data_IF_793085394966
#
_entry.id   IF_793085394966
#
_cell.length_a   1.000
_cell.length_b   1.000
_cell.length_c   1.000
_cell.angle_alpha   90.00
_cell.angle_beta   90.00
_cell.angle_gamma   90.00
#
_symmetry.space_group_name_H-M   'P 1'
#
loop_
_entity.id
_entity.type
_entity.pdbx_description
1 polymer ?
#
# COMPACT_ATOMS: atom_id res chain seq x y z
N UNK A 1 -0.67 28.89 -16.76
CA UNK A 1 -1.00 29.09 -14.82
C UNK A 1 -1.14 27.61 -14.37
N UNK A 2 -0.10 27.71 -13.58
CA UNK A 2 -0.43 26.68 -12.68
C UNK A 2 -1.49 26.47 -11.80
N UNK A 3 -2.10 25.41 -11.26
CA UNK A 3 -3.54 25.42 -10.73
C UNK A 3 -2.75 25.89 -8.87
N UNK A 4 -3.35 26.24 -8.02
CA UNK A 4 -2.99 27.11 -6.61
C UNK A 4 -2.64 26.36 -5.79
N UNK A 5 -2.85 25.29 -5.64
CA UNK A 5 -2.09 23.79 -4.80
C UNK A 5 -1.04 22.95 -6.02
N UNK A 6 -0.35 23.97 -6.89
CA UNK A 6 1.02 23.30 -7.03
C UNK A 6 2.13 23.45 -6.33
N UNK A 7 2.63 21.99 -6.00
CA UNK A 7 2.91 21.27 -6.87
C UNK A 7 2.00 20.29 -5.96
N UNK A 8 1.53 20.37 -5.09
CA UNK A 8 0.59 19.20 -4.05
C UNK A 8 -0.98 18.68 -4.97
N UNK A 9 -0.93 19.18 -6.22
CA UNK A 9 -2.13 18.47 -7.15
C UNK A 9 -1.64 17.18 -8.27
N UNK A 10 -0.08 17.53 -7.80
CA UNK A 10 0.70 16.88 -9.50
C UNK A 10 1.98 16.11 -8.28
N UNK A 11 1.87 15.97 -7.17
CA UNK A 11 2.28 15.10 -6.68
C UNK A 11 1.84 13.65 -6.70
N UNK A 12 2.24 12.92 -7.46
CA UNK A 12 1.56 11.23 -7.21
C UNK A 12 2.03 10.68 -6.12
N UNK A 13 1.70 11.54 -5.15
CA UNK A 13 2.34 11.01 -3.60
C UNK A 13 1.38 10.69 -2.71
N UNK A 14 1.61 9.55 -2.27
CA UNK A 14 0.58 8.96 -1.25
C UNK A 14 1.00 9.35 0.07
N UNK A 15 -0.39 9.84 1.17
CA UNK A 15 -0.11 10.26 1.96
C UNK A 15 -1.15 10.12 3.08
N UNK A 16 0.17 9.49 4.77
CA UNK A 16 -1.30 9.25 5.47
C UNK A 16 -2.16 10.19 6.11
N UNK A 17 -3.23 9.84 5.74
CA UNK A 17 -4.67 10.46 5.92
C UNK A 17 -4.26 11.02 7.57
N UNK A 18 -4.04 10.71 8.79
CA UNK A 18 -3.97 11.57 9.93
C UNK A 18 -2.30 11.94 9.82
N UNK A 19 -2.71 13.07 10.58
CA UNK A 19 -1.34 14.22 10.92
C UNK A 19 -0.85 13.07 12.63
N UNK A 20 0.92 13.02 12.29
CA UNK A 20 1.02 12.84 13.59
C UNK A 20 1.51 12.90 14.34
N UNK A 21 0.40 12.97 15.65
CA UNK A 21 0.36 13.75 17.21
C UNK A 21 1.21 13.56 17.97
N UNK A 22 2.41 12.44 17.90
CA UNK A 22 4.48 12.92 18.15
C UNK A 22 4.99 11.69 17.42
N UNK A 23 6.36 12.19 17.52
CA UNK A 23 7.51 11.43 17.26
C UNK A 23 7.19 10.19 17.65
N UNK A 24 7.28 9.41 16.97
CA UNK A 24 7.09 7.47 17.83
C UNK A 24 8.21 6.87 17.21
N UNK A 25 9.52 6.90 18.39
CA UNK A 25 10.65 6.19 17.47
C UNK A 25 10.00 4.65 16.95
N UNK A 26 9.66 4.54 15.72
CA UNK A 26 9.16 3.51 14.91
C UNK A 26 10.76 2.40 14.60
N UNK A 27 10.33 1.66 14.39
CA UNK A 27 11.99 0.78 13.52
C UNK A 27 11.70 1.41 12.12
N UNK A 28 12.89 1.82 11.70
CA UNK A 28 13.11 2.64 10.42
C UNK A 28 12.51 1.13 9.43
N UNK A 29 12.14 1.62 8.29
CA UNK A 29 12.64 0.76 7.10
C UNK A 29 13.87 0.46 6.09
N UNK A 30 14.07 -0.64 6.27
CA UNK A 30 15.27 -1.22 6.03
C UNK A 30 15.28 -0.89 4.34
N UNK A 31 16.55 -0.61 3.32
CA UNK A 31 16.48 -1.36 1.89
C UNK A 31 16.11 -2.80 1.51
N UNK A 32 16.30 -3.77 2.40
CA UNK A 32 16.38 -5.29 2.05
C UNK A 32 14.59 -5.19 1.86
N UNK A 33 13.82 -4.97 3.43
CA UNK A 33 12.97 -5.32 3.92
C UNK A 33 11.93 -4.30 2.38
N UNK A 34 12.16 -3.55 1.78
CA UNK A 34 11.44 -2.53 0.65
C UNK A 34 11.59 -3.13 -0.57
N UNK A 35 12.86 -3.81 -0.66
CA UNK A 35 13.12 -5.02 -2.18
C UNK A 35 12.40 -5.96 -2.11
N UNK A 36 12.26 -6.98 -0.68
CA UNK A 36 11.57 -8.34 -0.72
C UNK A 36 10.27 -7.60 -0.88
N UNK A 37 9.51 -6.99 -0.41
CA UNK A 37 8.10 -6.34 0.00
C UNK A 37 7.73 -6.37 -1.97
N UNK A 38 8.30 -5.26 -2.67
CA UNK A 38 8.49 -4.74 -4.07
C UNK A 38 8.41 -6.40 -4.72
N UNK A 39 9.58 -7.45 -4.55
CA UNK A 39 9.38 -8.28 -5.07
C UNK A 39 7.92 -9.26 -5.24
N UNK A 40 7.66 -9.23 -3.57
CA UNK A 40 6.34 -9.70 -3.26
C UNK A 40 5.10 -9.44 -3.90
N UNK A 41 5.12 -7.78 -3.95
CA UNK A 41 3.56 -7.29 -4.74
C UNK A 41 3.82 -7.17 -6.24
N UNK A 42 5.44 -7.21 -7.01
CA UNK A 42 5.39 -7.58 -8.72
C UNK A 42 4.79 -9.20 -8.90
N UNK A 43 5.49 -9.69 -7.96
CA UNK A 43 4.69 -11.19 -7.92
C UNK A 43 3.79 -12.05 -8.22
N UNK A 44 2.80 -10.76 -7.74
CA UNK A 44 1.35 -10.82 -7.28
C UNK A 44 0.83 -10.09 -8.14
N UNK A 45 1.06 -8.68 -8.52
CA UNK A 45 0.11 -8.21 -9.26
C UNK A 45 0.51 -8.53 -11.11
N UNK A 46 1.93 -8.86 -11.09
CA UNK A 46 2.49 -9.14 -12.80
C UNK A 46 1.50 -10.11 -13.57
N UNK A 47 0.99 -11.25 -13.39
CA UNK A 47 0.19 -12.54 -14.48
C UNK A 47 -1.12 -12.22 -14.86
N UNK A 48 -1.63 -10.76 -14.20
CA UNK A 48 -2.81 -9.94 -14.65
C UNK A 48 -1.93 -9.01 -15.66
N UNK A 49 -1.29 -8.60 -15.59
CA UNK A 49 -1.10 -7.38 -17.12
C UNK A 49 -0.03 -8.20 -17.98
N UNK A 50 -0.32 -7.19 -19.24
CA UNK A 50 0.70 -7.50 -20.16
C UNK A 50 1.80 -8.28 -20.09
N UNK A 51 2.36 -8.47 -21.41
CA UNK A 51 3.66 -9.25 -21.20
C UNK A 51 5.05 -7.47 -21.14
N UNK A 52 4.32 -7.07 -21.92
CA UNK A 52 5.02 -5.07 -21.82
C UNK A 52 4.90 -4.77 -20.84
N UNK A 53 3.98 -4.60 -19.56
CA UNK A 53 3.72 -4.14 -18.50
C UNK A 53 4.83 -4.86 -17.72
N UNK A 54 4.66 -6.50 -17.66
CA UNK A 54 5.50 -7.26 -17.05
C UNK A 54 6.93 -7.33 -16.58
N UNK A 55 7.88 -6.36 -18.37
CA UNK A 55 8.83 -6.16 -18.16
C UNK A 55 9.23 -4.71 -17.60
N UNK A 56 8.25 -3.92 -17.78
CA UNK A 56 8.09 -2.43 -17.51
C UNK A 56 8.20 -2.80 -15.24
N UNK A 57 7.29 -3.53 -15.03
CA UNK A 57 7.62 -3.72 -13.43
C UNK A 57 8.77 -4.84 -12.66
N UNK A 58 9.48 -5.52 -13.87
CA UNK A 58 10.67 -6.03 -13.42
C UNK A 58 11.86 -5.28 -13.61
N UNK A 59 11.67 -4.05 -14.14
CA UNK A 59 12.44 -2.90 -14.18
C UNK A 59 13.02 -2.07 -12.90
N UNK A 60 11.47 -2.16 -12.16
CA UNK A 60 11.12 -0.86 -10.98
C UNK A 60 12.51 -0.95 -9.88
N UNK A 61 12.86 0.21 -9.72
CA UNK A 61 13.26 0.15 -8.68
C UNK A 61 12.99 0.50 -7.26
N UNK A 62 13.63 0.46 -6.21
CA UNK A 62 12.57 0.87 -5.23
C UNK A 62 13.67 1.64 -3.83
N UNK A 63 13.48 2.63 -3.37
CA UNK A 63 14.56 3.76 -2.55
C UNK A 63 13.67 3.93 -1.06
N UNK A 64 14.59 3.46 -0.08
CA UNK A 64 13.88 3.78 1.18
C UNK A 64 14.60 5.65 1.45
N UNK A 65 13.84 6.24 1.54
CA UNK A 65 14.70 7.81 1.87
C UNK A 65 13.57 8.67 3.02
N UNK A 66 14.25 9.78 3.62
CA UNK A 66 13.71 10.69 4.48
C UNK A 66 12.47 11.55 3.75
N UNK A 67 11.05 10.94 3.25
CA UNK A 67 10.60 11.99 2.89
C UNK A 67 9.71 12.96 4.10
N UNK A 68 9.77 14.12 3.74
CA UNK A 68 9.02 15.16 4.43
C UNK A 68 7.32 14.98 4.19
N UNK A 69 6.78 15.66 5.82
CA UNK A 69 4.84 15.03 5.72
C UNK A 69 4.82 14.41 6.25
N UNK A 70 3.71 14.29 5.57
CA UNK A 70 2.58 12.82 5.37
C UNK A 70 3.16 12.22 4.33
N UNK A 71 4.02 12.41 3.07
CA UNK A 71 3.85 11.26 2.06
C UNK A 71 4.78 10.02 2.84
N UNK A 72 4.22 8.82 2.28
CA UNK A 72 4.44 7.56 2.69
C UNK A 72 5.23 7.08 1.25
N UNK A 73 4.84 7.33 -0.13
CA UNK A 73 5.52 6.98 -1.00
C UNK A 73 5.28 8.08 -2.19
N UNK A 74 6.29 7.65 -3.33
CA UNK A 74 5.85 9.04 -4.71
C UNK A 74 6.67 7.59 -5.44
N UNK A 75 6.47 8.06 -6.74
CA UNK A 75 7.08 7.63 -8.31
C UNK A 75 7.96 8.96 -8.47
N UNK A 76 8.81 8.49 -8.99
CA UNK A 76 9.35 9.22 -10.32
C UNK A 76 10.72 8.88 -11.25
N UNK A 77 10.06 8.77 -12.37
CA UNK A 77 10.40 8.11 -13.32
C UNK A 77 10.15 6.35 -13.42
N UNK A 78 11.47 5.65 -13.08
CA UNK A 78 11.41 4.30 -12.56
C UNK A 78 11.69 3.78 -11.53
N UNK A 79 11.11 4.50 -10.54
CA UNK A 79 12.00 4.17 -9.29
C UNK A 79 10.92 5.10 -8.30
N UNK A 80 10.05 3.70 -7.46
CA UNK A 80 9.14 3.94 -6.09
C UNK A 80 10.44 4.51 -4.84
N UNK A 81 9.91 5.61 -4.77
CA UNK A 81 10.88 6.07 -3.21
C UNK A 81 9.61 6.33 -1.93
N UNK A 82 10.24 5.50 -1.39
CA UNK A 82 9.38 5.05 0.55
C UNK A 82 10.23 6.28 1.05
N UNK A 83 8.99 6.63 2.11
CA UNK A 83 9.79 6.95 3.50
C UNK A 83 9.76 5.78 4.44
N UNK A 84 11.19 6.82 5.09
CA UNK A 84 11.95 5.49 5.76
C UNK A 84 10.98 5.33 7.25
N UNK A 85 10.58 6.42 8.10
CA UNK A 85 9.64 5.97 8.94
C UNK A 85 7.88 6.16 9.13
N UNK A 86 7.72 6.17 7.90
CA UNK A 86 5.93 5.83 7.57
C UNK A 86 5.33 7.48 8.18
N UNK A 87 5.52 8.43 7.91
CA UNK A 87 5.49 9.75 8.72
C UNK A 87 5.75 9.41 10.18
N UNK A 88 6.47 9.01 10.49
CA UNK A 88 6.50 8.89 11.99
C UNK A 88 5.43 7.80 12.72
N UNK A 89 4.91 7.23 11.85
CA UNK A 89 4.06 6.27 12.35
C UNK A 89 4.76 4.76 12.41
N UNK A 90 5.33 4.30 11.55
CA UNK A 90 6.25 2.98 11.35
C UNK A 90 5.93 2.33 10.37
N UNK A 91 6.26 1.24 9.66
CA UNK A 91 5.30 0.39 8.84
C UNK A 91 5.25 -0.55 9.33
N UNK A 92 3.87 -1.57 8.94
CA UNK A 92 3.55 -2.81 8.83
C UNK A 92 3.76 -3.90 7.58
N UNK A 93 5.34 -4.44 8.10
CA UNK A 93 5.99 -5.04 6.98
C UNK A 93 5.40 -6.61 7.04
N UNK A 94 4.49 -6.97 6.03
CA UNK A 94 4.04 -8.50 6.36
C UNK A 94 4.52 -9.67 5.88
N UNK A 95 5.08 -10.64 6.72
CA UNK A 95 5.58 -11.98 6.45
C UNK A 95 4.78 -12.80 5.94
N UNK A 96 3.32 -12.54 5.67
CA UNK A 96 2.45 -13.90 4.94
C UNK A 96 1.53 -12.31 4.17
N UNK A 97 2.02 -11.73 3.08
CA UNK A 97 0.61 -11.08 2.44
C UNK A 97 -0.44 -11.23 2.05
N UNK A 98 -0.21 -12.95 1.56
CA UNK A 98 -1.37 -13.38 0.70
C UNK A 98 -2.49 -14.11 2.05
N UNK A 99 -2.12 -14.29 3.20
CA UNK A 99 -3.18 -14.65 4.15
C UNK A 99 -3.64 -14.14 4.77
N UNK A 100 -3.62 -12.37 4.70
CA UNK A 100 -4.21 -11.28 5.29
C UNK A 100 -4.80 -11.76 7.01
N UNK A 101 -3.82 -12.55 7.54
CA UNK A 101 -3.92 -12.98 8.68
C UNK A 101 -4.72 -11.50 9.73
N UNK A 102 -3.93 -10.57 9.88
CA UNK A 102 -3.84 -9.74 10.67
C UNK A 102 -4.69 -8.78 9.91
N UNK A 103 -5.78 -8.63 9.09
CA UNK A 103 -7.00 -8.25 9.29
C UNK A 103 -8.46 -8.76 8.39
N UNK A 104 -9.49 -7.82 8.71
CA UNK A 104 -10.44 -8.14 8.30
C UNK A 104 -11.23 -7.52 7.67
N UNK A 105 -12.49 -8.22 6.89
CA UNK A 105 -13.25 -7.04 6.45
C UNK A 105 -13.84 -5.87 6.86
N UNK A 106 -13.44 -4.82 6.35
CA UNK A 106 -14.01 -3.29 6.59
C UNK A 106 -15.22 -2.85 6.02
N UNK A 107 -14.54 -2.44 4.46
CA UNK A 107 -15.52 -2.22 3.28
C UNK A 107 -15.04 -2.76 1.85
N UNK A 108 -15.91 -2.08 0.90
CA UNK A 108 -15.44 -2.64 -0.89
C UNK A 108 -13.87 -2.53 -0.72
N UNK A 109 -13.03 -3.42 -1.14
CA UNK A 109 -11.79 -3.26 -1.50
C UNK A 109 -10.68 -2.66 0.27
N UNK A 110 -11.44 -2.85 1.15
CA UNK A 110 -10.75 -2.32 2.32
C UNK A 110 -10.66 -3.73 3.48
N UNK A 111 -9.41 -3.65 3.96
CA UNK A 111 -9.43 -4.65 5.38
C UNK A 111 -8.80 -3.50 5.87
N UNK A 112 -9.46 -3.66 7.63
CA UNK A 112 -8.97 -3.19 9.07
C UNK A 112 -8.23 -4.28 9.85
N UNK A 113 -7.56 -3.73 10.48
CA UNK A 113 -6.49 -4.26 11.04
C UNK A 113 -7.34 -4.97 12.68
N UNK A 114 -7.01 -6.16 12.92
CA UNK A 114 -7.71 -7.18 13.76
C UNK A 114 -6.52 -6.22 15.27
N UNK A 115 -8.14 -5.65 16.37
CA UNK A 115 -8.17 -5.41 17.33
C UNK A 115 -6.83 -5.88 18.09
N UNK A 116 -5.52 -4.73 18.97
CA UNK A 116 -4.55 -5.60 19.28
C UNK A 116 -3.07 -6.11 18.49
N UNK A 117 -3.38 -6.28 17.10
CA UNK A 117 -2.66 -6.41 16.36
C UNK A 117 -1.37 -5.45 15.82
N UNK A 118 -0.43 -5.85 15.54
CA UNK A 118 0.58 -4.63 15.42
C UNK A 118 0.43 -3.75 14.52
N UNK A 119 -0.56 -4.16 13.49
CA UNK A 119 -0.83 -3.50 12.39
C UNK A 119 -1.82 -2.13 12.39
N UNK A 120 -2.46 -2.89 13.66
CA UNK A 120 -3.58 -1.80 13.76
C UNK A 120 -3.23 0.14 13.84
N UNK A 121 -2.09 0.04 14.35
CA UNK A 121 -1.70 1.79 14.45
C UNK A 121 -0.25 1.81 13.61
N UNK A 122 -0.01 1.06 12.82
CA UNK A 122 1.46 1.22 11.45
C UNK A 122 0.66 1.11 9.91
N UNK A 123 1.55 1.57 9.09
CA UNK A 123 1.29 1.53 7.95
C UNK A 123 1.52 0.46 6.97
N UNK A 124 0.63 -0.10 6.51
CA UNK A 124 1.01 -1.06 5.55
C UNK A 124 1.69 -0.57 4.34
N UNK A 125 2.71 -1.67 4.36
CA UNK A 125 3.67 -1.37 3.50
C UNK A 125 3.09 -1.94 1.94
N UNK A 126 2.79 -3.42 1.87
CA UNK A 126 1.94 -3.57 0.84
C UNK A 126 0.67 -2.97 -0.11
N UNK A 127 -0.09 -2.53 0.56
CA UNK A 127 -0.52 -1.36 0.24
C UNK A 127 -0.04 -0.35 -0.60
N UNK A 128 0.99 0.35 -0.01
CA UNK A 128 1.83 1.55 -0.10
C UNK A 128 2.50 1.22 -1.58
N UNK A 129 3.48 -0.04 -1.64
CA UNK A 129 4.47 -0.55 -2.92
C UNK A 129 3.36 -0.57 -4.18
N UNK A 130 2.07 -1.44 -3.75
CA UNK A 130 1.24 -1.62 -4.58
C UNK A 130 0.42 -0.20 -5.41
N UNK A 131 -0.23 0.51 -4.61
CA UNK A 131 -0.44 2.22 -5.24
C UNK A 131 1.00 2.82 -6.21
N UNK A 132 1.86 2.62 -5.50
CA UNK A 132 2.79 3.38 -6.55
C UNK A 132 3.37 2.73 -7.92
N UNK A 133 3.33 0.93 -7.44
CA UNK A 133 2.84 0.13 -8.96
C UNK A 133 1.69 0.97 -9.31
N UNK A 134 0.64 1.24 -9.30
CA UNK A 134 -0.39 1.63 -10.09
C UNK A 134 0.15 3.01 -10.44
N UNK A 135 0.63 3.51 -9.90
CA UNK A 135 1.12 5.29 -10.87
C UNK A 135 2.37 4.95 -11.86
N UNK A 136 2.74 3.71 -11.94
CA UNK A 136 4.32 3.26 -13.25
C UNK A 136 3.30 2.34 -13.69
N UNK A 137 2.38 2.21 -13.97
CA UNK A 137 1.38 1.56 -14.41
C UNK A 137 0.50 2.67 -15.06
N UNK A 138 0.46 4.01 -15.37
CA UNK A 138 -0.29 5.07 -15.61
C UNK A 138 -1.77 5.17 -15.21
N UNK A 139 -2.06 4.70 -13.64
CA UNK A 139 -2.94 5.13 -12.86
C UNK A 139 -2.98 6.30 -12.28
N UNK A 140 -3.90 7.02 -12.53
CA UNK A 140 -3.95 8.58 -11.17
C UNK A 140 -4.65 8.06 -9.93
N UNK A 141 -4.94 9.07 -9.41
CA UNK A 141 -4.91 9.03 -7.55
C UNK A 141 -6.74 8.79 -8.23
N UNK A 142 -7.65 8.11 -7.35
CA UNK A 142 -9.26 7.64 -7.66
C UNK A 142 -10.14 8.20 -6.34
N UNK A 143 -11.09 8.17 -5.85
CA UNK A 143 -11.40 7.98 -4.81
C UNK A 143 -11.68 7.15 -3.46
N UNK A 144 -11.62 5.68 -4.21
CA UNK A 144 -11.93 4.81 -3.45
C UNK A 144 -11.00 3.66 -4.09
N UNK A 145 -10.43 2.46 -2.94
CA UNK A 145 -9.52 1.42 -3.05
C UNK A 145 -7.80 1.83 -3.30
N UNK A 146 -7.04 0.91 -3.82
CA UNK A 146 -5.68 0.89 -3.72
C UNK A 146 -5.25 2.33 -4.44
N UNK A 147 -5.81 3.00 -5.02
CA UNK A 147 -5.36 4.39 -6.17
C UNK A 147 -5.80 5.81 -5.43
N UNK A 148 -6.57 5.66 -4.23
CA UNK A 148 -6.52 6.26 -3.18
C UNK A 148 -5.27 7.41 -2.83
N UNK A 149 -5.30 8.66 -2.95
CA UNK A 149 -4.25 9.61 -2.63
C UNK A 149 -4.00 9.37 -0.85
N UNK A 150 -4.35 9.14 -0.04
CA UNK A 150 -4.27 9.23 1.34
C UNK A 150 -4.70 7.56 1.96
N UNK A 151 -3.63 6.83 3.14
CA UNK A 151 -4.02 5.75 3.67
C UNK A 151 -4.32 6.03 4.85
N UNK A 152 -5.06 5.71 5.50
CA UNK A 152 -5.51 5.46 6.68
C UNK A 152 -4.61 4.14 7.86
N UNK A 153 -4.42 4.10 9.09
CA UNK A 153 -3.65 3.42 9.77
C UNK A 153 -4.15 2.33 10.16
N UNK A 154 -3.69 0.90 9.75
CA UNK A 154 -4.22 -0.62 9.61
C UNK A 154 -4.96 -0.49 8.99
N UNK A 155 -5.03 -0.38 7.77
CA UNK A 155 -5.87 -0.31 6.64
C UNK A 155 -5.16 -0.83 5.68
N UNK A 156 -5.36 -1.96 4.91
CA UNK A 156 -4.83 -3.00 3.67
C UNK A 156 -5.94 -2.26 2.34
N UNK A 157 -5.35 -1.72 1.35
CA UNK A 157 -6.50 -2.00 0.55
C UNK A 157 -6.09 -2.85 -0.75
N UNK A 158 -7.37 -3.34 -1.05
CA UNK A 158 -7.19 -4.58 -1.74
C UNK A 158 -7.08 -3.79 -3.53
N UNK A 159 -6.79 -4.63 -4.52
CA UNK A 159 -6.80 -4.45 -5.67
C UNK A 159 -7.84 -3.83 -6.43
N UNK A 160 -8.91 -3.00 -6.86
CA UNK A 160 -9.99 -3.71 -7.74
C UNK A 160 -9.67 -4.39 -9.41
N UNK A 161 -8.77 -4.60 -9.66
CA UNK A 161 -8.27 -4.76 -11.19
C UNK A 161 -8.18 -6.19 -10.90
N UNK A 162 -8.30 -7.16 -9.95
CA UNK A 162 -7.91 -8.59 -10.06
C UNK A 162 -9.32 -9.44 -9.97
N UNK A 163 -10.46 -9.07 -9.97
CA UNK A 163 -10.97 -9.98 -8.52
C UNK A 163 -10.73 -10.54 -7.88
N UNK A 164 -9.43 -10.52 -6.73
CA UNK A 164 -8.74 -11.35 -5.60
C UNK A 164 -9.43 -10.80 -4.49
N UNK A 165 -9.88 -9.46 -4.57
CA UNK A 165 -11.13 -9.00 -4.26
C UNK A 165 -11.94 -9.90 -4.01
N UNK A 166 -12.74 -10.22 -4.94
CA UNK A 166 -14.29 -11.31 -5.23
C UNK A 166 -13.67 -12.37 -4.26
N UNK A 167 -12.47 -12.92 -4.93
CA UNK A 167 -11.98 -14.69 -4.42
C UNK A 167 -12.24 -14.28 -2.98
N UNK A 168 -11.21 -13.14 -2.04
CA UNK A 168 -11.11 -12.91 -0.81
C UNK A 168 -12.34 -12.84 -0.17
N UNK A 169 -13.27 -12.24 -0.72
CA UNK A 169 -14.75 -11.86 -0.12
C UNK A 169 -14.90 -13.37 -0.09
N UNK A 170 -15.06 -13.97 -0.77
CA UNK A 170 -15.54 -15.19 -1.09
C UNK A 170 -15.70 -16.27 0.04
N UNK A 171 -13.93 -16.65 -0.02
CA UNK A 171 -13.62 -17.07 1.05
C UNK A 171 -13.99 -16.69 2.26
N UNK A 172 -13.93 -15.69 2.80
CA UNK A 172 -14.23 -15.03 4.32
C UNK A 172 -15.67 -14.99 4.67
N UNK A 173 -16.64 -15.12 3.49
CA UNK A 173 -17.68 -15.80 4.02
C UNK A 173 -18.09 -17.08 4.21
N UNK A 174 -17.01 -18.07 3.55
CA UNK A 174 -16.78 -19.45 3.69
C UNK A 174 -16.23 -19.96 5.23
N UNK A 175 -15.32 -18.86 5.68
CA UNK A 175 -15.01 -19.17 6.52
C UNK A 175 -16.10 -18.66 8.22
N UNK A 176 -16.50 -17.54 7.97
CA UNK A 176 -17.55 -16.70 8.89
C UNK A 176 -18.77 -18.09 8.65
N UNK A 177 -19.14 -18.73 7.85
CA UNK A 177 -20.47 -19.82 7.84
C UNK A 177 -19.95 -20.88 8.75
N UNK A 178 -18.62 -21.22 8.49
CA UNK A 178 -18.02 -22.80 9.32
C UNK A 178 -17.76 -21.74 10.81
N UNK A 179 -17.55 -20.77 10.98
CA UNK A 179 -17.16 -20.46 12.80
C UNK A 179 -18.27 -20.05 13.43
N UNK A 180 -19.46 -20.43 12.89
CA UNK A 180 -21.42 -20.30 12.99
C UNK A 180 -21.65 -21.05 14.10
N UNK A 181 -21.11 -22.24 14.48
CA UNK A 181 -21.57 -23.74 14.93
C UNK A 181 -21.33 -23.70 16.49
#
# INVERSE_FOLDING_TARGET
NYPANYPDAWNQQLHVSTLPLAEKKTSLLTQSQADEALQNAINDVSPEFSAESQQQLASVNIEVVDLSGTALGQVKSNTIYLDMNAAGYGWFVDETPWDHSEFQHDSNLSLIALPGHEAEILVDLWTVIRHELGHLLAHEHVGDGIMEATLDLGTRKLPDWNGAADDFFASLKEEAELLSF
#
